data_IF_452007173518
#
_entry.id   IF_452007173518
#
_cell.length_a   1.000
_cell.length_b   1.000
_cell.length_c   1.000
_cell.angle_alpha   90.00
_cell.angle_beta   90.00
_cell.angle_gamma   90.00
#
_symmetry.space_group_name_H-M   'P 1'
#
loop_
_entity.id
_entity.type
_entity.pdbx_description
1 polymer ?
#
# COMPACT_ATOMS: atom_id res chain seq x y z
N UNK A 1 -10.46 -3.02 -26.62
CA UNK A 1 -10.41 -3.84 -25.28
C UNK A 1 -9.40 -3.57 -24.65
N UNK A 2 -9.58 -3.17 -23.00
CA UNK A 2 -8.08 -2.87 -22.32
C UNK A 2 -8.51 -4.37 -20.90
N UNK A 3 -7.68 -5.20 -21.34
CA UNK A 3 -7.54 -6.10 -19.88
C UNK A 3 -6.70 -5.03 -18.76
N UNK A 4 -7.77 -4.35 -18.05
CA UNK A 4 -7.22 -4.11 -17.28
C UNK A 4 -7.27 -5.16 -15.89
N UNK A 5 -6.40 -5.49 -15.64
CA UNK A 5 -6.31 -6.76 -14.58
C UNK A 5 -6.93 -6.09 -13.48
N UNK A 6 -7.92 -6.86 -13.07
CA UNK A 6 -9.17 -7.27 -12.25
C UNK A 6 -8.34 -7.11 -11.08
N UNK A 7 -7.23 -6.30 -10.90
CA UNK A 7 -6.93 -6.53 -9.61
C UNK A 7 -5.21 -5.39 -9.70
N UNK A 8 -5.38 -4.67 -8.31
CA UNK A 8 -4.15 -3.52 -8.17
C UNK A 8 -3.15 -4.43 -7.11
N UNK A 9 -1.98 -4.33 -7.80
CA UNK A 9 -0.58 -4.42 -6.99
C UNK A 9 -0.49 -3.16 -5.78
N UNK A 10 -0.37 -3.92 -4.75
CA UNK A 10 0.58 -2.85 -3.31
C UNK A 10 1.01 -3.49 -2.59
N UNK A 11 1.75 -2.15 -1.84
CA UNK A 11 2.98 -2.66 -0.79
C UNK A 11 2.80 -1.53 0.29
N UNK A 12 2.56 -1.41 1.59
CA UNK A 12 2.99 -0.99 2.69
C UNK A 12 4.07 -0.92 3.39
N UNK A 13 4.70 -0.04 2.92
CA UNK A 13 6.35 -0.08 4.05
C UNK A 13 6.41 1.34 4.45
N UNK A 14 7.75 0.91 5.25
CA UNK A 14 8.29 2.30 5.95
C UNK A 14 9.46 2.94 5.64
N UNK A 15 9.50 4.35 5.42
CA UNK A 15 10.60 4.77 4.70
C UNK A 15 11.54 4.85 5.80
N UNK A 16 12.77 4.30 5.06
CA UNK A 16 14.02 4.97 5.59
C UNK A 16 14.40 6.05 6.23
N UNK A 17 14.27 6.82 5.62
CA UNK A 17 14.67 8.82 5.33
C UNK A 17 14.02 9.39 6.87
N UNK A 18 14.17 10.52 6.77
CA UNK A 18 14.44 11.77 7.87
C UNK A 18 12.89 11.60 8.47
N UNK A 19 11.62 11.25 8.48
CA UNK A 19 10.27 11.11 8.71
C UNK A 19 9.76 9.80 9.07
N UNK A 20 10.62 8.90 8.77
CA UNK A 20 10.34 7.37 8.88
C UNK A 20 8.44 6.99 8.63
N UNK A 21 8.06 7.84 7.80
CA UNK A 21 6.37 7.57 8.02
C UNK A 21 5.99 5.63 6.79
N UNK A 22 5.06 5.37 7.46
CA UNK A 22 4.65 4.39 7.08
C UNK A 22 3.77 5.17 5.68
N UNK A 23 4.20 4.49 4.33
CA UNK A 23 3.50 4.72 3.18
C UNK A 23 2.77 3.51 2.34
N UNK A 24 1.71 4.09 1.45
CA UNK A 24 1.30 2.55 0.25
C UNK A 24 2.07 3.32 -1.21
N UNK A 25 2.49 2.02 -1.73
CA UNK A 25 2.50 2.15 -3.37
C UNK A 25 1.24 1.27 -3.89
N UNK A 26 0.91 1.75 -5.05
CA UNK A 26 -0.12 0.91 -6.14
C UNK A 26 0.36 0.83 -7.02
N UNK A 27 1.61 0.18 -7.03
CA UNK A 27 2.37 -0.36 -8.12
C UNK A 27 1.72 -0.06 -9.43
N UNK A 28 0.43 -0.98 -9.81
CA UNK A 28 -0.78 -0.85 -11.32
C UNK A 28 -1.45 0.74 -11.13
N UNK A 29 -0.90 1.48 -10.34
CA UNK A 29 -1.57 3.08 -10.86
C UNK A 29 -0.34 3.94 -10.84
N UNK A 30 0.91 3.55 -10.98
CA UNK A 30 1.72 4.43 -11.10
C UNK A 30 1.99 4.61 -12.87
N UNK A 31 2.32 6.04 -12.92
CA UNK A 31 2.30 6.86 -14.44
C UNK A 31 3.98 6.68 -14.56
N UNK A 32 4.16 6.98 -16.01
CA UNK A 32 5.65 7.25 -16.50
C UNK A 32 6.47 7.90 -15.52
N UNK A 33 5.63 9.12 -15.51
CA UNK A 33 6.23 10.05 -14.78
C UNK A 33 6.63 10.25 -13.26
N UNK A 34 6.14 8.97 -12.64
CA UNK A 34 6.11 9.13 -11.16
C UNK A 34 6.90 7.41 -10.74
N UNK A 35 6.63 6.52 -11.89
CA UNK A 35 6.96 5.22 -11.52
C UNK A 35 8.24 4.94 -11.29
N UNK A 36 9.54 5.47 -11.58
CA UNK A 36 10.55 5.39 -10.95
C UNK A 36 11.07 5.90 -9.59
N UNK A 37 10.28 7.14 -9.54
CA UNK A 37 10.35 7.85 -8.47
C UNK A 37 9.66 6.98 -7.07
N UNK A 38 8.86 6.81 -7.60
CA UNK A 38 7.86 5.91 -5.92
C UNK A 38 8.36 4.28 -6.03
N UNK A 39 9.36 3.62 -6.87
CA UNK A 39 9.50 2.37 -7.01
C UNK A 39 10.53 2.71 -6.00
N UNK A 40 11.64 3.18 -6.25
CA UNK A 40 12.86 3.38 -5.83
C UNK A 40 12.65 3.75 -4.73
N UNK A 41 11.49 5.01 -3.84
CA UNK A 41 11.32 5.19 -2.80
C UNK A 41 10.95 3.49 -1.67
N UNK A 42 9.41 2.77 -2.05
CA UNK A 42 9.36 1.70 -1.99
C UNK A 42 10.71 0.76 -2.10
N UNK A 43 11.48 0.57 -2.57
CA UNK A 43 12.65 -0.13 -2.23
C UNK A 43 13.38 -0.03 -1.40
N UNK A 44 13.88 1.23 -1.42
CA UNK A 44 14.41 2.21 -0.02
C UNK A 44 14.10 1.51 1.36
N UNK A 45 12.48 1.56 1.08
CA UNK A 45 11.95 1.06 2.37
C UNK A 45 12.07 -0.10 3.34
N UNK A 46 11.60 -0.06 4.15
CA UNK A 46 11.44 -1.95 4.65
C UNK A 46 9.49 -2.12 4.59
N UNK A 47 9.48 -3.43 3.74
CA UNK A 47 8.36 -3.88 3.52
C UNK A 47 7.08 -4.37 5.03
N UNK A 48 6.24 -3.81 4.64
CA UNK A 48 5.34 -4.60 6.19
C UNK A 48 4.27 -5.27 5.70
N UNK A 49 3.90 -5.02 4.37
CA UNK A 49 2.67 -5.73 3.95
C UNK A 49 2.35 -5.35 2.84
N UNK A 50 2.46 -6.86 1.64
CA UNK A 50 2.15 -6.15 0.31
C UNK A 50 0.95 -7.62 -0.27
N UNK A 51 0.38 -7.43 -1.23
CA UNK A 51 -0.51 -7.87 -2.26
C UNK A 51 -1.24 -7.30 -3.46
N UNK A 52 -2.76 -8.42 -2.99
CA UNK A 52 -3.41 -7.63 -4.79
C UNK A 52 -4.86 -7.23 -3.62
N UNK A 53 -5.09 -6.04 -4.26
CA UNK A 53 -6.42 -5.54 -3.97
C UNK A 53 -7.83 -5.90 -5.31
N UNK A 54 -8.66 -6.81 -4.63
CA UNK A 54 -9.39 -6.19 -5.98
C UNK A 54 -9.83 -5.03 -6.68
N UNK A 55 -10.31 -5.20 -7.72
CA UNK A 55 -10.21 -3.67 -8.46
C UNK A 55 -11.83 -3.06 -8.11
N UNK A 56 -12.96 -4.02 -8.26
CA UNK A 56 -13.95 -3.54 -7.70
C UNK A 56 -14.14 -2.87 -6.29
N UNK A 57 -13.31 -3.09 -5.10
CA UNK A 57 -13.47 -2.44 -3.89
C UNK A 57 -12.22 -1.81 -3.82
N UNK A 58 -11.60 -1.24 -5.07
CA UNK A 58 -10.36 -0.48 -4.84
C UNK A 58 -10.44 0.68 -4.11
N UNK A 59 -11.41 1.39 -4.31
CA UNK A 59 -11.96 2.92 -3.56
C UNK A 59 -11.74 2.99 -2.29
N UNK A 60 -12.68 2.04 -1.56
CA UNK A 60 -12.69 1.38 -0.79
C UNK A 60 -11.58 0.65 0.43
N UNK A 61 -10.86 0.56 -0.41
CA UNK A 61 -9.78 -0.79 0.22
C UNK A 61 -8.70 0.86 0.41
N UNK A 62 -8.94 1.33 -0.58
CA UNK A 62 -7.75 2.94 -0.20
C UNK A 62 -7.94 3.78 0.80
N UNK A 63 -9.39 3.98 1.53
CA UNK A 63 -9.80 4.21 2.25
C UNK A 63 -9.32 3.73 4.24
N UNK A 64 -9.01 2.13 4.09
CA UNK A 64 -9.34 1.68 4.56
C UNK A 64 -7.44 1.29 4.92
N UNK A 65 -6.67 1.16 3.64
CA UNK A 65 -5.13 1.73 3.73
C UNK A 65 -4.89 3.10 4.14
N UNK A 66 -5.37 3.97 4.31
CA UNK A 66 -5.24 5.33 4.47
C UNK A 66 -5.54 5.78 6.30
N UNK A 67 -6.73 4.48 6.18
CA UNK A 67 -7.19 5.03 7.88
C UNK A 67 -5.76 3.70 8.99
N UNK A 68 -5.42 2.90 8.30
CA UNK A 68 -4.40 1.96 8.79
C UNK A 68 -3.10 2.67 8.96
N UNK A 69 -2.28 3.33 7.80
CA UNK A 69 -0.96 4.17 7.74
C UNK A 69 -1.25 5.52 8.73
N UNK A 70 -2.47 6.26 8.78
CA UNK A 70 -2.73 7.03 9.73
C UNK A 70 -2.55 6.55 11.44
N UNK A 71 -3.08 5.37 11.65
CA UNK A 71 -2.63 4.63 13.12
C UNK A 71 -1.16 4.28 13.17
N UNK A 72 -0.56 4.08 12.40
CA UNK A 72 0.68 3.84 12.50
C UNK A 72 1.85 4.94 12.61
N UNK A 73 1.17 6.02 11.55
CA UNK A 73 2.02 6.67 11.77
C UNK A 73 1.76 7.54 12.33
N UNK A 74 0.46 7.89 13.59
CA UNK A 74 0.24 8.21 15.02
C UNK A 74 0.58 7.98 15.80
N UNK A 75 1.03 6.55 15.85
CA UNK A 75 1.70 5.58 16.95
C UNK A 75 3.14 5.38 16.81
N UNK A 76 4.20 5.64 15.74
CA UNK A 76 4.73 5.50 14.97
C UNK A 76 5.50 4.38 15.15
N UNK A 77 4.82 3.18 15.16
CA UNK A 77 4.40 1.71 14.97
C UNK A 77 3.80 0.88 13.98
N UNK A 78 4.54 -0.01 13.37
CA UNK A 78 3.94 -0.79 12.66
C UNK A 78 3.03 -1.93 13.20
N UNK A 79 1.76 -1.85 12.41
CA UNK A 79 0.71 -2.97 12.89
C UNK A 79 1.19 -4.32 12.67
N UNK A 80 0.99 -5.16 13.61
CA UNK A 80 1.27 -6.80 12.61
C UNK A 80 0.92 -7.02 11.54
N UNK A 81 1.18 -8.17 10.85
CA UNK A 81 1.06 -8.83 9.58
C UNK A 81 -0.12 -9.32 9.39
N UNK A 82 -0.76 -9.94 10.84
CA UNK A 82 -2.19 -10.93 10.68
C UNK A 82 -3.24 -9.44 11.05
N UNK A 83 -2.62 -8.58 11.10
CA UNK A 83 -3.57 -7.48 11.98
C UNK A 83 -4.03 -6.83 10.33
N UNK A 84 -3.32 -6.01 9.89
CA UNK A 84 -3.51 -5.67 8.56
C UNK A 84 -4.31 -6.39 7.38
N UNK A 85 -3.81 -8.04 7.24
CA UNK A 85 -4.26 -8.57 6.78
C UNK A 85 -5.96 -8.98 6.85
N UNK A 86 -6.46 -9.24 8.14
CA UNK A 86 -7.63 -9.04 8.78
C UNK A 86 -8.45 -7.98 8.40
N UNK A 87 -7.58 -6.64 8.62
CA UNK A 87 -8.58 -5.39 8.38
C UNK A 87 -8.82 -4.94 6.82
N UNK A 88 -7.85 -5.72 5.93
CA UNK A 88 -8.38 -5.62 4.22
C UNK A 88 -8.79 -7.10 3.84
N UNK A 89 -9.26 -7.99 4.45
CA UNK A 89 -9.06 -9.27 4.07
C UNK A 89 -11.12 -9.37 3.04
N UNK A 90 -11.76 -8.20 3.14
CA UNK A 90 -12.59 -7.97 2.09
C UNK A 90 -12.59 -7.55 0.71
N UNK A 91 -11.19 -7.24 0.82
CA UNK A 91 -10.61 -6.42 0.11
C UNK A 91 -9.76 -7.00 -1.34
N UNK A 92 -8.73 -8.04 -0.15
CA UNK A 92 -7.54 -8.72 -0.87
C UNK A 92 -8.34 -10.05 -1.69
N UNK A 93 -7.45 -10.39 -2.94
CA UNK A 93 -7.38 -11.27 -3.54
C UNK A 93 -6.17 -12.48 -3.48
#
# INVERSE_FOLDING_TARGET
MKFESDKTMFEIYREHEYNREFRVILYTELNESNKHSEINRALDGETIFSGFLNDDFKSEAKIKIREILTEMNTNDEPLPESEIRDRLKKYLI
#
